data_IF_996225862119
#
_entry.id   IF_996225862119
#
_cell.length_a   1.000
_cell.length_b   1.000
_cell.length_c   1.000
_cell.angle_alpha   90.00
_cell.angle_beta   90.00
_cell.angle_gamma   90.00
#
_symmetry.space_group_name_H-M   'P 1'
#
loop_
_entity.id
_entity.type
_entity.pdbx_description
1 polymer ?
#
# COMPACT_ATOMS: atom_id res chain seq x y z
N UNK A 1 -52.16 -15.54 -69.68
CA UNK A 1 -50.77 -15.45 -69.77
C UNK A 1 -49.65 -15.73 -70.79
N UNK A 2 -49.46 -14.59 -71.65
CA UNK A 2 -48.61 -15.57 -72.58
C UNK A 2 -47.25 -16.57 -72.18
N UNK A 3 -47.05 -17.44 -72.01
CA UNK A 3 -46.19 -18.69 -72.19
C UNK A 3 -44.65 -17.80 -72.54
N UNK A 4 -43.96 -17.56 -71.54
CA UNK A 4 -42.84 -17.21 -71.58
C UNK A 4 -41.90 -18.17 -72.22
N UNK A 5 -41.71 -18.18 -73.87
CA UNK A 5 -40.39 -19.13 -74.75
C UNK A 5 -39.11 -17.79 -74.79
N UNK A 6 -37.78 -18.89 -74.26
CA UNK A 6 -36.59 -18.70 -74.36
C UNK A 6 -35.81 -19.04 -75.47
N UNK A 7 -35.32 -19.20 -75.94
CA UNK A 7 -34.18 -19.65 -77.27
C UNK A 7 -32.82 -19.35 -76.31
N UNK A 8 -32.55 -20.91 -76.17
CA UNK A 8 -30.75 -20.81 -75.76
C UNK A 8 -30.08 -21.10 -77.07
N UNK A 9 -28.88 -20.24 -76.94
CA UNK A 9 -27.50 -21.08 -78.15
C UNK A 9 -26.70 -20.66 -77.93
N UNK A 10 -25.22 -21.47 -78.32
CA UNK A 10 -23.98 -20.62 -78.23
C UNK A 10 -23.44 -20.07 -79.01
N UNK A 11 -22.61 -19.15 -78.46
CA UNK A 11 -21.92 -17.71 -79.57
C UNK A 11 -20.65 -17.60 -78.58
N UNK A 12 -20.00 -17.36 -79.61
CA UNK A 12 -18.13 -17.07 -79.19
C UNK A 12 -18.20 -15.81 -78.03
N UNK A 13 -17.91 -16.00 -76.41
CA UNK A 13 -17.65 -14.94 -75.85
C UNK A 13 -16.44 -13.69 -75.81
N UNK A 14 -16.99 -12.49 -74.95
CA UNK A 14 -16.21 -11.47 -75.05
C UNK A 14 -14.40 -12.02 -74.84
N UNK A 15 -13.56 -11.59 -75.35
CA UNK A 15 -12.33 -11.88 -75.38
C UNK A 15 -11.61 -11.01 -74.01
N UNK A 16 -10.83 -11.72 -73.43
CA UNK A 16 -10.13 -10.98 -71.87
C UNK A 16 -10.65 -10.97 -70.43
N UNK A 17 -11.80 -11.87 -70.75
CA UNK A 17 -12.60 -12.65 -69.16
C UNK A 17 -12.21 -13.43 -68.90
N UNK A 18 -11.49 -13.51 -67.73
CA UNK A 18 -11.33 -14.79 -67.02
C UNK A 18 -11.86 -16.28 -67.24
N UNK A 19 -11.51 -17.40 -67.64
CA UNK A 19 -11.82 -18.40 -68.30
C UNK A 19 -11.39 -18.55 -69.56
N UNK A 20 -10.53 -17.87 -70.30
CA UNK A 20 -9.83 -18.33 -71.31
C UNK A 20 -8.63 -19.20 -70.88
N UNK A 21 -8.12 -19.55 -71.54
CA UNK A 21 -7.02 -21.05 -71.12
C UNK A 21 -5.89 -20.14 -70.99
N UNK A 22 -5.89 -18.58 -69.95
CA UNK A 22 -4.44 -18.05 -69.75
C UNK A 22 -3.89 -17.62 -70.94
N UNK A 23 -4.02 -16.74 -72.13
CA UNK A 23 -3.87 -16.46 -72.96
C UNK A 23 -4.71 -15.09 -73.41
N UNK A 24 -3.94 -13.95 -73.24
CA UNK A 24 -4.98 -12.63 -73.69
C UNK A 24 -5.22 -12.54 -75.17
N UNK A 25 -6.25 -12.89 -75.65
CA UNK A 25 -7.13 -12.66 -77.09
C UNK A 25 -8.12 -13.66 -77.62
N UNK A 26 -7.86 -14.86 -77.05
CA UNK A 26 -9.23 -15.62 -77.32
C UNK A 26 -10.27 -15.52 -76.89
N UNK A 27 -11.56 -15.70 -77.37
CA UNK A 27 -12.75 -15.97 -76.80
C UNK A 27 -13.30 -17.77 -76.73
N UNK A 28 -14.30 -17.89 -75.80
CA UNK A 28 -14.53 -19.06 -75.43
C UNK A 28 -16.37 -19.15 -75.64
N UNK A 29 -16.64 -20.57 -75.92
CA UNK A 29 -17.89 -20.53 -76.38
C UNK A 29 -18.90 -20.18 -75.06
N UNK A 30 -19.96 -19.81 -74.98
CA UNK A 30 -21.08 -18.78 -74.27
C UNK A 30 -22.19 -19.77 -74.45
N UNK A 31 -23.05 -19.95 -73.19
CA UNK A 31 -24.50 -19.90 -73.60
C UNK A 31 -25.03 -18.76 -73.85
N UNK A 32 -26.00 -18.26 -73.86
CA UNK A 32 -26.83 -17.23 -74.16
C UNK A 32 -28.48 -17.34 -74.36
N UNK A 33 -28.84 -16.71 -73.58
CA UNK A 33 -30.44 -16.68 -74.11
C UNK A 33 -30.84 -15.34 -73.74
N UNK A 34 -31.87 -15.84 -74.97
CA UNK A 34 -32.53 -14.31 -75.78
C UNK A 34 -33.78 -14.10 -74.68
N UNK A 35 -33.83 -12.50 -74.12
CA UNK A 35 -34.70 -12.29 -73.52
C UNK A 35 -36.28 -12.03 -74.28
N UNK A 36 -37.49 -12.50 -73.97
CA UNK A 36 -38.51 -12.55 -74.32
C UNK A 36 -38.76 -10.78 -74.86
N UNK A 37 -39.22 -10.11 -75.98
CA UNK A 37 -39.81 -8.84 -76.38
C UNK A 37 -38.52 -7.89 -76.57
N UNK A 38 -37.82 -8.86 -77.41
CA UNK A 38 -36.80 -7.88 -77.82
C UNK A 38 -35.98 -7.15 -76.44
N UNK A 39 -35.84 -7.63 -75.32
CA UNK A 39 -34.85 -7.09 -74.30
C UNK A 39 -33.33 -7.27 -74.21
N UNK A 40 -33.06 -8.27 -75.52
CA UNK A 40 -31.72 -7.85 -75.56
C UNK A 40 -30.95 -9.72 -75.39
N UNK A 41 -29.58 -9.96 -75.21
CA UNK A 41 -29.20 -11.07 -75.02
C UNK A 41 -28.46 -11.45 -73.61
N UNK A 42 -28.41 -12.12 -72.74
CA UNK A 42 -27.66 -12.12 -71.48
C UNK A 42 -27.00 -13.79 -71.41
N UNK A 43 -25.69 -13.43 -70.83
CA UNK A 43 -24.92 -14.40 -71.26
C UNK A 43 -24.48 -15.00 -69.45
N UNK A 44 -24.93 -16.76 -69.88
CA UNK A 44 -25.01 -17.23 -68.09
C UNK A 44 -23.55 -17.79 -67.76
N UNK A 45 -23.26 -17.44 -66.75
CA UNK A 45 -21.61 -18.27 -66.32
C UNK A 45 -20.93 -19.45 -66.45
N UNK A 46 -20.12 -19.74 -67.31
CA UNK A 46 -19.55 -20.49 -67.49
C UNK A 46 -18.54 -21.29 -66.08
N UNK A 47 -18.52 -22.79 -65.90
CA UNK A 47 -17.31 -22.93 -65.08
C UNK A 47 -16.64 -22.30 -64.48
N UNK A 48 -15.78 -21.87 -65.27
CA UNK A 48 -14.38 -21.15 -65.26
C UNK A 48 -14.44 -19.72 -64.92
N UNK A 49 -15.97 -19.29 -64.57
CA UNK A 49 -16.39 -17.62 -64.45
C UNK A 49 -16.08 -17.30 -63.02
N UNK A 50 -16.63 -17.75 -62.12
CA UNK A 50 -16.26 -18.55 -60.80
C UNK A 50 -16.37 -17.17 -60.08
N UNK A 51 -16.31 -16.76 -58.44
CA UNK A 51 -16.23 -15.91 -57.98
C UNK A 51 -14.38 -15.22 -57.35
N UNK A 52 -14.43 -13.92 -57.22
CA UNK A 52 -13.91 -13.61 -56.78
C UNK A 52 -13.41 -13.10 -55.60
N UNK A 53 -12.51 -13.26 -55.06
CA UNK A 53 -12.26 -13.10 -53.43
C UNK A 53 -10.97 -12.06 -52.56
N UNK A 54 -10.92 -11.08 -52.12
CA UNK A 54 -10.51 -10.53 -52.04
C UNK A 54 -10.25 -10.02 -50.02
N UNK A 55 -8.75 -10.38 -49.95
CA UNK A 55 -8.77 -9.78 -48.47
C UNK A 55 -7.80 -8.03 -47.91
N UNK A 56 -7.31 -8.30 -46.78
CA UNK A 56 -6.59 -7.32 -46.70
C UNK A 56 -5.26 -6.89 -48.00
N UNK A 57 -4.38 -8.41 -47.85
CA UNK A 57 -3.51 -8.19 -48.25
C UNK A 57 -3.90 -8.21 -50.07
N UNK A 58 -5.16 -7.33 -50.24
CA UNK A 58 -5.35 -6.85 -52.47
C UNK A 58 -5.04 -8.41 -52.58
N UNK A 59 -4.77 -9.54 -53.00
CA UNK A 59 -4.54 -10.42 -53.61
C UNK A 59 -6.27 -11.62 -53.96
N UNK A 60 -5.93 -11.43 -55.01
CA UNK A 60 -6.62 -12.21 -55.41
C UNK A 60 -7.35 -13.35 -55.55
N UNK A 61 -8.19 -14.31 -54.76
CA UNK A 61 -8.62 -15.88 -54.74
C UNK A 61 -9.52 -15.90 -56.02
N UNK A 62 -9.45 -16.57 -56.90
CA UNK A 62 -10.32 -17.14 -57.58
C UNK A 62 -10.54 -18.42 -57.36
N UNK A 63 -11.72 -18.26 -57.43
CA UNK A 63 -12.57 -19.81 -56.75
C UNK A 63 -13.98 -20.24 -58.28
N UNK A 64 -13.30 -21.01 -59.15
CA UNK A 64 -14.36 -21.82 -60.36
C UNK A 64 -15.46 -22.29 -59.59
N UNK A 65 -16.73 -21.88 -60.48
CA UNK A 65 -17.50 -22.99 -60.20
C UNK A 65 -17.92 -24.16 -59.91
N UNK A 66 -18.34 -24.91 -58.68
CA UNK A 66 -17.97 -26.25 -58.11
C UNK A 66 -16.48 -26.03 -57.32
N UNK A 67 -15.92 -25.01 -57.19
CA UNK A 67 -14.43 -25.33 -56.45
C UNK A 67 -14.77 -24.74 -54.70
N UNK A 68 -14.41 -25.38 -53.61
CA UNK A 68 -14.82 -25.26 -52.39
C UNK A 68 -13.86 -23.67 -52.07
N UNK A 69 -14.15 -23.03 -51.37
CA UNK A 69 -13.54 -22.39 -50.49
C UNK A 69 -13.58 -22.51 -49.67
N UNK A 70 -12.16 -22.61 -48.59
CA UNK A 70 -12.10 -22.48 -47.24
C UNK A 70 -11.66 -21.54 -46.57
N UNK A 71 -12.73 -20.60 -45.38
CA UNK A 71 -12.84 -19.32 -44.25
C UNK A 71 -12.50 -20.83 -43.16
N UNK A 72 -11.20 -19.93 -42.27
CA UNK A 72 -10.66 -20.79 -40.90
C UNK A 72 -10.45 -19.90 -40.23
N UNK A 73 -10.86 -20.13 -39.03
CA UNK A 73 -9.99 -19.28 -37.41
C UNK A 73 -9.02 -20.10 -37.18
N UNK A 74 -8.80 -21.27 -37.60
CA UNK A 74 -7.90 -22.39 -37.06
C UNK A 74 -7.58 -22.69 -35.82
N UNK A 75 -8.25 -22.47 -34.79
CA UNK A 75 -8.69 -22.81 -33.86
C UNK A 75 -9.16 -24.37 -34.03
N UNK A 76 -8.50 -25.21 -32.28
CA UNK A 76 -9.21 -26.83 -32.46
C UNK A 76 -10.84 -27.12 -32.95
N UNK A 77 -11.25 -27.87 -33.70
CA UNK A 77 -12.43 -27.91 -33.54
C UNK A 77 -12.95 -28.71 -32.52
N UNK A 78 -13.03 -28.88 -31.30
CA UNK A 78 -13.31 -29.02 -29.97
C UNK A 78 -13.06 -28.01 -29.22
N UNK A 79 -12.68 -27.00 -29.69
CA UNK A 79 -12.59 -25.70 -28.60
C UNK A 79 -13.82 -25.21 -28.23
N UNK A 80 -13.96 -24.64 -26.83
CA UNK A 80 -15.23 -23.89 -26.75
C UNK A 80 -15.40 -22.21 -27.44
N UNK A 81 -16.24 -22.21 -28.41
CA UNK A 81 -16.25 -21.15 -28.94
C UNK A 81 -17.39 -19.99 -28.65
N UNK A 82 -17.64 -18.98 -29.19
CA UNK A 82 -18.62 -17.91 -28.82
C UNK A 82 -18.78 -16.78 -30.64
N UNK A 83 -19.83 -16.72 -30.48
CA UNK A 83 -20.24 -16.23 -32.18
C UNK A 83 -20.66 -14.56 -31.70
N UNK A 84 -20.55 -14.40 -30.20
CA UNK A 84 -21.45 -12.70 -30.28
C UNK A 84 -20.58 -11.97 -29.86
N UNK A 85 -18.91 -11.87 -30.01
CA UNK A 85 -17.88 -11.21 -30.81
C UNK A 85 -17.60 -10.61 -31.77
N UNK A 86 -18.37 -11.02 -32.83
CA UNK A 86 -17.60 -10.58 -34.63
C UNK A 86 -19.14 -10.23 -35.24
N UNK A 87 -19.12 -9.12 -36.08
CA UNK A 87 -20.24 -8.86 -36.65
C UNK A 87 -19.61 -8.92 -38.44
N UNK A 88 -20.12 -9.13 -38.89
CA UNK A 88 -20.09 -8.52 -40.48
C UNK A 88 -21.15 -8.22 -40.97
N UNK A 89 -20.39 -6.70 -41.55
CA UNK A 89 -21.49 -5.31 -41.90
C UNK A 89 -21.03 -5.83 -43.55
N UNK A 90 -22.32 -5.06 -44.23
CA UNK A 90 -21.79 -4.55 -45.42
C UNK A 90 -21.79 -3.30 -45.77
N UNK A 91 -20.59 -2.47 -46.73
CA UNK A 91 -19.69 -1.46 -46.99
C UNK A 91 -20.53 -1.20 -48.15
N UNK A 92 -21.98 -1.17 -48.52
CA UNK A 92 -22.61 -0.86 -49.85
C UNK A 92 -21.95 0.43 -50.18
N UNK A 93 -21.27 1.55 -49.64
CA UNK A 93 -20.83 2.93 -50.06
C UNK A 93 -19.15 2.77 -50.05
N UNK A 94 -18.56 1.96 -49.82
CA UNK A 94 -17.52 1.55 -50.22
C UNK A 94 -17.18 0.33 -50.43
N UNK A 95 -17.18 0.56 -52.06
CA UNK A 95 -16.70 -0.75 -53.09
C UNK A 95 -17.65 -1.82 -52.48
N UNK A 96 -18.49 -2.16 -51.71
CA UNK A 96 -19.45 -3.28 -51.77
C UNK A 96 -18.85 -4.20 -50.99
N UNK A 97 -17.88 -4.27 -50.25
CA UNK A 97 -17.14 -4.99 -49.21
C UNK A 97 -17.44 -5.05 -47.71
N UNK A 98 -17.31 -6.68 -47.35
CA UNK A 98 -17.77 -7.22 -46.03
C UNK A 98 -16.81 -6.80 -45.18
N UNK A 99 -16.87 -5.91 -44.32
CA UNK A 99 -16.38 -5.88 -42.96
C UNK A 99 -16.71 -6.53 -42.09
N UNK A 100 -15.35 -7.29 -41.11
CA UNK A 100 -15.36 -7.96 -39.99
C UNK A 100 -15.37 -6.86 -38.93
N UNK A 101 -16.17 -6.96 -37.99
CA UNK A 101 -16.45 -5.86 -37.32
C UNK A 101 -16.25 -6.58 -35.20
N UNK A 102 -15.20 -6.29 -34.68
CA UNK A 102 -14.88 -6.96 -33.42
C UNK A 102 -16.26 -6.10 -32.29
N UNK A 103 -16.85 -6.50 -31.31
CA UNK A 103 -18.09 -5.80 -30.37
C UNK A 103 -16.49 -5.25 -29.80
N UNK A 104 -16.80 -3.82 -28.94
CA UNK A 104 -16.23 -3.07 -28.22
C UNK A 104 -16.19 -3.44 -26.66
N UNK A 105 -17.61 -4.38 -26.28
CA UNK A 105 -17.66 -4.94 -25.45
C UNK A 105 -17.79 -6.40 -25.82
N UNK A 106 -16.94 -7.07 -25.19
CA UNK A 106 -16.42 -8.90 -25.03
C UNK A 106 -17.24 -9.38 -24.43
N UNK A 107 -17.93 -10.19 -24.56
CA UNK A 107 -18.89 -10.84 -23.82
C UNK A 107 -18.69 -12.48 -24.26
N UNK A 108 -18.55 -13.77 -23.04
CA UNK A 108 -18.68 -14.87 -23.30
C UNK A 108 -17.46 -15.45 -23.43
N UNK A 109 -16.52 -14.80 -23.07
CA UNK A 109 -14.92 -15.07 -22.66
C UNK A 109 -14.81 -15.83 -21.59
N UNK A 110 -13.96 -16.87 -21.22
CA UNK A 110 -13.26 -17.81 -20.35
C UNK A 110 -12.11 -16.36 -19.71
N UNK A 111 -10.98 -16.49 -20.82
CA UNK A 111 -9.64 -15.56 -20.55
C UNK A 111 -9.16 -14.85 -21.32
N UNK A 112 -8.21 -13.89 -21.18
CA UNK A 112 -7.44 -13.80 -22.44
C UNK A 112 -5.89 -13.60 -21.53
N UNK A 113 -5.16 -14.48 -22.62
CA UNK A 113 -3.74 -14.70 -21.93
C UNK A 113 -2.30 -13.80 -22.97
N UNK A 114 -1.57 -13.07 -21.68
CA UNK A 114 -0.49 -12.37 -22.63
C UNK A 114 0.36 -13.05 -22.18
N UNK A 115 1.28 -13.46 -23.29
CA UNK A 115 2.82 -14.33 -23.07
C UNK A 115 3.85 -13.26 -23.40
N UNK A 116 4.79 -13.00 -22.75
CA UNK A 116 6.06 -12.50 -23.14
C UNK A 116 7.36 -13.93 -22.80
N UNK A 117 8.46 -13.51 -23.01
CA UNK A 117 9.92 -15.03 -22.36
C UNK A 117 9.64 -14.50 -20.77
N UNK A 118 9.30 -13.33 -19.92
CA UNK A 118 9.45 -13.31 -18.92
C UNK A 118 8.55 -13.25 -17.59
N UNK A 119 7.27 -13.40 -18.58
CA UNK A 119 5.73 -13.56 -17.64
C UNK A 119 4.85 -13.88 -18.83
N UNK A 120 3.95 -14.38 -17.87
CA UNK A 120 2.64 -14.63 -18.24
C UNK A 120 1.45 -14.13 -17.43
N UNK A 121 1.03 -13.12 -18.26
CA UNK A 121 -0.13 -12.46 -17.52
C UNK A 121 -1.65 -12.90 -17.85
N UNK A 122 -2.74 -13.36 -17.54
CA UNK A 122 -4.21 -13.79 -17.42
C UNK A 122 -5.30 -12.87 -17.16
N UNK A 123 -6.16 -12.69 -17.86
CA UNK A 123 -7.26 -12.01 -17.17
C UNK A 123 -8.39 -12.61 -17.87
N UNK A 124 -8.98 -13.03 -16.64
CA UNK A 124 -10.10 -14.16 -16.50
C UNK A 124 -11.36 -13.72 -15.73
N UNK A 125 -12.32 -14.65 -15.45
CA UNK A 125 -13.67 -14.54 -14.26
C UNK A 125 -12.89 -14.20 -13.09
N UNK A 126 -11.63 -14.77 -12.44
CA UNK A 126 -11.42 -14.95 -11.46
C UNK A 126 -9.99 -13.68 -11.02
N UNK A 127 -10.28 -13.11 -11.80
CA UNK A 127 -9.09 -11.37 -11.64
C UNK A 127 -8.13 -11.36 -12.84
N UNK A 128 -7.06 -11.14 -11.99
CA UNK A 128 -5.71 -10.23 -12.82
C UNK A 128 -4.48 -11.23 -12.28
N UNK A 129 -3.87 -11.89 -13.15
CA UNK A 129 -2.74 -12.63 -12.37
C UNK A 129 -1.54 -12.67 -13.65
N UNK A 130 -0.43 -12.60 -12.75
CA UNK A 130 0.94 -12.53 -13.69
C UNK A 130 2.04 -13.17 -13.13
N UNK A 131 1.97 -14.47 -13.71
CA UNK A 131 3.14 -15.20 -12.95
C UNK A 131 4.44 -14.80 -13.67
N UNK A 132 5.60 -14.30 -13.36
CA UNK A 132 6.68 -14.13 -14.22
C UNK A 132 7.57 -15.82 -14.01
N UNK A 133 8.66 -15.43 -14.67
CA UNK A 133 9.67 -16.23 -15.13
C UNK A 133 10.50 -16.91 -13.76
N UNK A 134 10.19 -16.25 -13.31
CA UNK A 134 11.20 -15.59 -11.88
C UNK A 134 10.58 -14.97 -10.81
N UNK A 135 10.61 -15.70 -9.53
CA UNK A 135 9.48 -14.87 -8.53
C UNK A 135 8.65 -15.51 -8.17
N UNK A 136 7.66 -14.77 -7.35
CA UNK A 136 6.23 -15.49 -6.75
C UNK A 136 5.05 -14.69 -7.54
N UNK A 137 4.26 -15.04 -7.66
CA UNK A 137 2.83 -14.37 -9.11
C UNK A 137 2.75 -13.13 -7.98
N UNK A 138 1.89 -12.38 -8.83
CA UNK A 138 1.04 -11.52 -8.46
C UNK A 138 0.24 -11.30 -8.84
N UNK A 139 -1.06 -11.06 -8.42
CA UNK A 139 -2.43 -11.30 -8.65
C UNK A 139 -3.29 -10.27 -7.72
N UNK A 140 -4.62 -9.84 -8.92
CA UNK A 140 -5.66 -9.15 -8.17
C UNK A 140 -7.17 -10.31 -8.34
N UNK A 141 -7.90 -10.73 -6.85
CA UNK A 141 -8.86 -11.52 -7.68
C UNK A 141 -9.62 -10.94 -6.77
N UNK A 142 -10.68 -11.54 -6.31
CA UNK A 142 -12.30 -10.89 -5.42
C UNK A 142 -11.87 -11.03 -3.83
N UNK A 143 -10.66 -11.69 -3.78
CA UNK A 143 -9.87 -11.78 -2.20
C UNK A 143 -9.04 -10.45 -2.12
N UNK A 144 -8.52 -9.77 -2.92
CA UNK A 144 -7.57 -8.68 -2.77
C UNK A 144 -6.35 -9.13 -3.23
N UNK A 145 -5.61 -7.84 -3.57
CA UNK A 145 -4.28 -8.08 -4.09
C UNK A 145 -3.33 -9.11 -3.12
N UNK A 146 -2.53 -9.47 -3.90
CA UNK A 146 -0.86 -10.43 -3.67
C UNK A 146 0.23 -9.82 -4.60
N UNK A 147 0.97 -9.05 -3.78
CA UNK A 147 1.69 -8.76 -4.65
C UNK A 147 3.27 -9.38 -4.45
N UNK A 148 3.29 -10.90 -4.35
CA UNK A 148 4.15 -11.91 -5.06
C UNK A 148 5.66 -11.22 -3.96
N UNK A 149 5.80 -11.29 -2.97
CA UNK A 149 6.67 -11.11 -2.33
C UNK A 149 7.40 -9.64 -2.88
N UNK A 150 6.48 -8.53 -3.76
CA UNK A 150 7.32 -7.47 -4.07
C UNK A 150 7.21 -5.97 -2.87
N UNK A 151 8.17 -5.11 -3.60
CA UNK A 151 7.39 -3.85 -2.64
C UNK A 151 6.47 -3.14 -3.45
N UNK A 152 5.79 -2.62 -2.61
CA UNK A 152 4.75 -1.47 -3.53
C UNK A 152 5.11 0.01 -3.43
N UNK A 153 5.75 0.34 -4.20
CA UNK A 153 6.27 1.82 -4.42
C UNK A 153 5.35 2.91 -5.13
N UNK A 154 5.89 3.96 -4.45
CA UNK A 154 4.58 5.50 -4.51
C UNK A 154 3.87 5.22 -3.75
N UNK A 155 3.50 4.56 -2.49
CA UNK A 155 2.35 4.58 -1.45
C UNK A 155 2.94 5.96 -0.77
N UNK A 156 1.41 7.33 -0.97
CA UNK A 156 1.64 8.25 -0.49
C UNK A 156 0.92 7.98 0.73
N UNK A 157 1.61 8.58 1.69
CA UNK A 157 1.15 8.90 3.46
C UNK A 157 -0.30 8.63 3.08
N UNK A 158 -1.29 7.34 4.23
CA UNK A 158 -2.36 7.28 4.52
C UNK A 158 -2.58 8.60 4.99
N UNK A 159 -4.01 8.65 4.70
CA UNK A 159 -5.10 9.73 5.57
C UNK A 159 -6.45 9.24 6.10
N UNK A 160 -6.92 8.28 5.62
CA UNK A 160 -7.98 7.67 6.09
C UNK A 160 -7.49 6.20 7.06
N UNK A 161 -8.29 6.01 8.12
CA UNK A 161 -8.09 5.11 8.57
C UNK A 161 -8.25 3.58 7.42
N UNK A 162 -8.65 3.71 6.64
CA UNK A 162 -8.43 2.60 5.73
C UNK A 162 -6.70 2.40 4.48
N UNK A 163 -6.47 3.54 4.87
CA UNK A 163 -5.51 3.69 4.02
C UNK A 163 -4.27 2.88 3.97
N UNK A 164 -3.14 2.54 3.13
CA UNK A 164 -1.59 1.87 3.41
C UNK A 164 -1.23 3.24 3.70
N UNK A 165 -0.25 2.69 5.34
CA UNK A 165 1.01 3.03 5.88
C UNK A 165 2.15 2.62 5.12
N UNK A 166 2.94 4.06 4.63
CA UNK A 166 3.98 4.17 4.08
C UNK A 166 5.11 4.10 5.28
N UNK A 167 6.57 3.70 4.72
CA UNK A 167 7.28 3.90 5.36
C UNK A 167 7.68 5.20 6.23
N UNK A 168 7.71 6.44 5.71
CA UNK A 168 7.95 7.62 6.24
C UNK A 168 6.98 7.68 7.64
N UNK A 169 5.62 7.06 7.30
CA UNK A 169 5.08 7.15 8.68
C UNK A 169 5.13 6.23 9.54
N UNK A 170 5.56 4.89 9.01
CA UNK A 170 6.42 4.38 10.20
C UNK A 170 7.22 4.78 11.18
N UNK A 171 8.19 5.22 10.07
CA UNK A 171 9.82 5.93 10.67
C UNK A 171 9.43 7.10 11.50
N UNK A 172 8.14 8.13 11.54
CA UNK A 172 7.94 9.49 11.99
C UNK A 172 6.80 8.52 13.46
N UNK A 173 6.49 7.26 13.42
CA UNK A 173 6.19 6.75 14.83
C UNK A 173 7.78 6.23 15.54
N UNK A 174 8.42 5.59 14.84
CA UNK A 174 10.01 4.82 15.51
C UNK A 174 10.69 6.36 15.83
N UNK A 175 10.88 7.18 15.64
CA UNK A 175 11.23 8.58 16.35
C UNK A 175 10.76 9.16 17.25
N UNK A 176 9.78 8.96 17.11
CA UNK A 176 8.53 9.66 18.38
C UNK A 176 8.84 8.34 19.52
N UNK A 177 8.57 7.18 19.52
CA UNK A 177 9.51 5.84 20.25
C UNK A 177 10.54 6.03 20.79
N UNK A 178 11.28 6.51 20.17
CA UNK A 178 12.54 6.27 20.62
C UNK A 178 13.09 7.24 21.43
N UNK A 179 12.35 8.57 21.66
CA UNK A 179 13.01 10.05 22.26
C UNK A 179 13.29 9.67 23.33
N UNK A 180 12.62 8.89 24.74
CA UNK A 180 13.07 8.82 25.78
C UNK A 180 12.28 10.11 26.61
N UNK A 181 12.92 9.95 27.92
CA UNK A 181 12.37 11.21 28.43
C UNK A 181 13.30 11.81 28.92
N UNK A 182 13.98 13.39 29.51
CA UNK A 182 14.89 13.81 30.23
C UNK A 182 14.80 13.93 31.75
N UNK A 183 15.90 13.40 32.51
CA UNK A 183 15.20 13.14 34.50
C UNK A 183 16.16 14.69 34.65
N UNK A 184 15.71 15.23 35.13
CA UNK A 184 16.55 16.65 35.98
C UNK A 184 16.45 16.66 37.50
N UNK A 185 17.25 16.80 38.35
CA UNK A 185 16.94 17.16 39.35
C UNK A 185 17.11 18.46 39.95
N UNK A 186 16.08 19.18 40.65
CA UNK A 186 16.15 20.54 41.39
C UNK A 186 16.14 21.69 40.66
N UNK A 187 15.25 21.32 39.42
CA UNK A 187 15.18 21.96 38.17
C UNK A 187 17.29 22.21 37.46
N UNK A 188 18.39 21.47 37.63
CA UNK A 188 19.33 21.36 36.97
C UNK A 188 19.24 20.93 35.63
N UNK A 189 18.94 21.73 34.57
CA UNK A 189 18.81 20.94 33.57
C UNK A 189 20.24 20.90 32.84
N UNK A 190 21.44 21.40 33.38
CA UNK A 190 23.15 21.33 32.96
C UNK A 190 23.42 19.56 33.31
N UNK A 191 22.79 19.42 34.30
CA UNK A 191 22.99 17.68 34.73
C UNK A 191 21.68 16.59 34.05
N UNK A 192 21.09 17.39 32.87
CA UNK A 192 19.90 16.65 32.03
C UNK A 192 20.68 14.78 31.78
N UNK A 193 19.97 14.33 32.05
CA UNK A 193 19.89 12.67 31.45
C UNK A 193 18.87 12.34 31.05
N UNK A 194 18.99 11.59 29.79
CA UNK A 194 17.73 10.93 28.65
C UNK A 194 17.92 9.45 28.92
N UNK A 195 17.02 9.34 29.81
CA UNK A 195 16.03 7.98 30.19
C UNK A 195 15.76 7.19 28.49
N UNK A 196 16.24 6.89 28.12
CA UNK A 196 15.99 5.84 26.40
C UNK A 196 15.20 4.84 26.82
N UNK A 197 13.89 4.57 26.00
CA UNK A 197 12.92 3.60 26.15
C UNK A 197 13.45 2.35 26.51
N UNK A 198 12.50 1.73 27.59
CA UNK A 198 12.84 0.64 28.22
C UNK A 198 14.22 0.56 29.22
N UNK A 199 14.71 1.56 29.35
CA UNK A 199 16.00 2.12 30.59
C UNK A 199 15.15 1.85 31.77
N UNK A 200 15.78 1.67 33.01
CA UNK A 200 15.35 2.00 34.54
C UNK A 200 16.51 3.17 34.65
N UNK A 201 15.17 4.08 35.66
CA UNK A 201 15.89 4.82 36.83
C UNK A 201 15.86 4.00 37.99
N UNK A 202 16.87 3.99 38.41
CA UNK A 202 16.98 3.72 40.13
C UNK A 202 17.48 4.54 41.26
N UNK A 203 16.07 4.96 41.97
CA UNK A 203 15.71 5.91 42.55
C UNK A 203 16.50 5.54 44.24
N UNK A 204 17.83 5.85 45.03
CA UNK A 204 18.35 5.34 45.63
C UNK A 204 18.70 6.25 46.79
N UNK A 205 18.55 6.20 48.28
CA UNK A 205 19.24 6.62 48.91
C UNK A 205 20.19 5.83 49.91
N UNK A 206 21.53 6.07 49.84
CA UNK A 206 22.16 5.98 50.33
C UNK A 206 22.76 6.24 51.94
N UNK A 207 22.54 7.36 52.85
CA UNK A 207 22.60 7.66 53.96
C UNK A 207 21.31 6.78 54.81
N UNK A 208 20.61 6.44 54.18
CA UNK A 208 19.33 6.28 55.07
C UNK A 208 18.29 6.94 55.43
N UNK A 209 18.92 8.32 55.54
CA UNK A 209 17.62 9.35 55.68
C UNK A 209 16.32 9.68 55.51
N UNK A 210 16.31 8.96 54.02
CA UNK A 210 14.79 8.88 53.41
C UNK A 210 14.46 7.15 52.93
N UNK A 211 13.14 7.25 53.09
CA UNK A 211 13.23 5.65 53.06
C UNK A 211 12.32 5.95 51.63
N UNK A 212 12.46 5.10 50.54
CA UNK A 212 12.01 5.26 49.09
C UNK A 212 11.29 4.09 48.94
N UNK A 213 10.11 3.95 48.64
CA UNK A 213 9.44 2.56 48.64
C UNK A 213 8.31 2.89 47.08
N UNK A 214 8.39 1.40 46.92
CA UNK A 214 7.68 1.49 45.33
C UNK A 214 6.38 0.75 45.28
N UNK A 215 5.11 1.29 45.12
CA UNK A 215 4.25 0.21 45.11
C UNK A 215 3.17 0.64 43.87
N UNK A 216 3.34 -0.59 42.88
CA UNK A 216 2.23 -0.50 41.14
C UNK A 216 3.30 0.54 41.16
N UNK A 217 2.72 2.19 40.08
CA UNK A 217 3.47 3.36 39.26
C UNK A 217 3.50 4.05 40.09
N UNK A 218 3.39 3.92 41.95
CA UNK A 218 3.54 5.27 42.94
C UNK A 218 4.96 4.54 43.57
N UNK A 219 5.90 6.26 43.92
CA UNK A 219 6.84 6.30 44.13
C UNK A 219 6.97 7.12 45.75
N UNK A 220 6.75 6.54 46.84
CA UNK A 220 6.73 7.47 48.42
C UNK A 220 8.44 7.56 48.87
N UNK A 221 8.26 8.62 49.11
CA UNK A 221 9.80 9.12 49.51
C UNK A 221 9.24 9.72 51.29
N UNK A 222 9.24 8.99 52.38
CA UNK A 222 8.98 9.13 53.89
C UNK A 222 10.61 9.83 54.36
N UNK A 223 10.40 10.03 55.76
CA UNK A 223 11.89 10.37 56.40
C UNK A 223 12.09 9.35 56.75
N UNK A 224 13.14 8.66 57.32
CA UNK A 224 13.61 7.53 58.30
C UNK A 224 12.82 7.75 59.99
N UNK A 225 13.12 7.11 60.71
CA UNK A 225 12.61 7.27 61.89
C UNK A 225 13.57 7.76 62.92
N UNK A 226 14.96 7.62 62.25
CA UNK A 226 16.14 7.91 63.04
C UNK A 226 16.83 8.50 61.54
N UNK A 227 17.01 9.87 62.23
CA UNK A 227 18.14 10.84 60.99
C UNK A 227 19.55 10.74 61.15
N UNK A 228 20.47 10.94 60.49
CA UNK A 228 21.73 10.85 60.83
C UNK A 228 22.08 11.75 59.98
N UNK A 229 22.41 13.07 60.61
CA UNK A 229 22.96 14.40 60.16
C UNK A 229 24.43 14.56 60.52
N UNK A 230 25.08 14.85 59.56
CA UNK A 230 26.82 14.80 59.44
C UNK A 230 27.44 13.04 59.03
N UNK A 231 28.44 12.87 59.19
CA UNK A 231 28.80 11.80 59.57
C UNK A 231 30.48 11.52 59.29
N UNK A 232 31.52 10.11 59.72
CA UNK A 232 32.71 10.07 59.73
C UNK A 232 33.19 10.46 58.15
N UNK A 233 34.20 11.06 58.08
CA UNK A 233 35.00 10.67 56.76
C UNK A 233 35.69 9.82 56.52
N UNK A 234 35.67 9.54 55.15
CA UNK A 234 35.96 8.61 54.46
C UNK A 234 37.96 8.51 54.35
N UNK A 235 38.36 7.38 54.56
CA UNK A 235 39.94 7.49 53.90
C UNK A 235 40.78 8.03 54.92
N UNK A 236 40.77 8.28 56.14
CA UNK A 236 41.03 8.99 57.16
C UNK A 236 41.45 10.58 57.14
N UNK A 237 40.26 11.16 56.51
CA UNK A 237 39.83 12.33 56.32
C UNK A 237 38.72 12.61 57.94
N UNK A 238 38.85 13.85 58.20
CA UNK A 238 38.14 14.15 59.04
C UNK A 238 36.34 14.24 58.60
N UNK A 239 35.52 13.54 59.47
CA UNK A 239 33.88 13.82 59.40
C UNK A 239 33.31 15.46 59.17
N UNK A 240 31.99 15.14 58.61
CA UNK A 240 31.54 16.23 59.26
C UNK A 240 30.79 16.77 60.34
N UNK A 241 30.69 17.01 61.01
CA UNK A 241 29.84 17.64 62.45
C UNK A 241 27.88 17.83 61.66
N UNK A 242 27.20 17.52 62.18
CA UNK A 242 26.06 17.39 61.95
C UNK A 242 25.51 18.58 62.59
N UNK A 243 24.37 19.22 61.48
CA UNK A 243 24.00 20.35 62.78
C UNK A 243 22.07 20.29 62.09
N UNK A 244 21.21 20.54 62.81
CA UNK A 244 19.87 20.58 62.69
C UNK A 244 19.46 21.89 62.82
N UNK A 245 18.88 23.41 62.88
CA UNK A 245 18.22 24.48 62.94
C UNK A 245 16.82 24.30 62.77
N UNK A 246 15.83 24.94 63.48
CA UNK A 246 14.28 25.38 63.71
C UNK A 246 14.48 27.07 63.20
N UNK A 247 13.83 27.68 62.35
CA UNK A 247 14.37 28.60 61.94
C UNK A 247 12.67 29.49 62.71
N UNK A 248 12.95 30.79 63.22
CA UNK A 248 12.10 31.48 63.56
C UNK A 248 11.26 32.39 62.60
N UNK A 249 9.88 32.93 62.40
CA UNK A 249 9.21 33.82 61.80
C UNK A 249 9.86 35.06 60.74
N UNK A 250 11.17 35.12 61.92
CA UNK A 250 11.71 36.04 61.51
C UNK A 250 12.90 35.60 60.53
N UNK A 251 12.76 34.70 60.33
CA UNK A 251 14.32 33.90 59.49
C UNK A 251 15.38 33.92 60.01
N UNK A 252 15.72 34.01 61.24
CA UNK A 252 16.61 33.49 62.45
C UNK A 252 16.59 32.37 62.78
N UNK A 253 17.88 31.80 62.88
CA UNK A 253 17.43 30.34 63.74
C UNK A 253 17.73 30.88 65.18
N UNK A 254 16.53 29.85 65.71
CA UNK A 254 16.03 29.86 67.09
C UNK A 254 16.37 28.78 67.96
N UNK A 255 16.52 27.93 67.34
CA UNK A 255 16.82 26.60 68.25
C UNK A 255 18.02 25.59 67.05
N UNK A 256 19.17 25.03 67.75
CA UNK A 256 19.67 24.51 66.68
C UNK A 256 20.42 23.21 67.41
N UNK A 257 20.96 22.34 67.36
CA UNK A 257 21.44 20.77 67.71
C UNK A 257 22.72 21.04 66.86
N UNK A 258 24.31 20.33 67.69
CA UNK A 258 25.03 21.09 66.99
C UNK A 258 26.31 19.50 67.62
N UNK A 259 26.61 19.22 66.34
CA UNK A 259 27.24 17.90 66.20
C UNK A 259 28.66 17.78 66.81
N UNK A 260 29.21 19.43 66.45
CA UNK A 260 30.59 19.43 67.12
C UNK A 260 31.06 19.92 68.43
N UNK A 261 30.57 20.20 69.53
CA UNK A 261 30.49 20.03 70.98
C UNK A 261 29.32 19.37 71.81
N UNK A 262 28.10 19.10 70.84
CA UNK A 262 26.88 18.18 71.77
C UNK A 262 26.39 19.35 72.08
N UNK A 263 26.25 20.70 72.14
CA UNK A 263 25.21 21.54 72.51
C UNK A 263 24.04 21.63 71.79
N UNK A 264 23.01 22.66 72.64
CA UNK A 264 22.19 22.42 72.17
C UNK A 264 21.97 24.40 72.10
N UNK A 265 21.67 24.84 71.55
CA UNK A 265 21.84 26.54 71.27
C UNK A 265 19.70 26.80 71.47
N UNK A 266 19.64 27.90 71.72
CA UNK A 266 18.91 28.23 72.46
C UNK A 266 18.61 29.46 72.04
N UNK A 267 18.94 30.50 70.96
CA UNK A 267 18.76 31.91 70.75
C UNK A 267 17.46 32.78 70.46
N UNK A 268 17.19 33.37 71.14
CA UNK A 268 15.87 34.32 70.98
C UNK A 268 16.09 36.26 70.17
N UNK A 269 15.66 36.21 69.32
CA UNK A 269 15.52 37.66 69.42
C UNK A 269 16.29 38.10 70.23
N UNK A 270 17.29 39.68 69.93
CA UNK A 270 17.66 40.57 70.62
C UNK A 270 16.65 41.49 71.21
N UNK A 271 16.94 41.65 72.46
CA UNK A 271 15.63 42.41 72.99
C UNK A 271 15.61 43.68 72.23
N UNK A 272 15.33 44.42 72.58
CA UNK A 272 15.24 46.06 72.20
C UNK A 272 15.65 46.66 73.13
N UNK A 273 16.71 48.03 72.91
CA UNK A 273 17.80 48.40 73.80
C UNK A 273 17.02 48.93 75.46
N UNK A 274 17.80 48.13 75.89
CA UNK A 274 17.07 48.71 77.47
C UNK A 274 16.09 47.49 78.19
N UNK A 275 16.07 45.78 77.26
CA UNK A 275 14.82 45.37 77.84
C UNK A 275 15.75 43.78 77.76
N UNK A 276 15.36 42.88 78.07
CA UNK A 276 16.06 41.74 78.50
C UNK A 276 15.79 41.26 76.95
N UNK A 277 16.23 40.29 76.46
CA UNK A 277 16.25 39.14 75.11
C UNK A 277 15.22 38.28 75.44
N UNK A 278 14.74 37.70 74.41
CA UNK A 278 14.16 36.41 75.05
C UNK A 278 14.94 35.03 75.51
N UNK A 279 14.39 34.69 76.39
CA UNK A 279 14.79 33.89 77.68
C UNK A 279 14.84 32.36 76.72
N UNK A 280 15.20 31.42 77.07
CA UNK A 280 15.73 29.99 76.73
C UNK A 280 14.60 29.51 77.74
N UNK A 281 13.19 29.04 77.19
CA UNK A 281 12.65 27.98 78.53
C UNK A 281 12.64 26.49 78.05
N UNK A 282 13.18 25.76 78.79
CA UNK A 282 13.11 24.31 78.93
C UNK A 282 11.99 23.92 79.80
N UNK A 283 11.53 23.72 78.86
CA UNK A 283 10.07 22.72 80.07
C UNK A 283 10.40 21.34 80.25
N UNK A 284 10.64 20.75 81.30
CA UNK A 284 10.24 19.29 81.36
C UNK A 284 9.02 18.48 81.94
N UNK A 285 8.29 18.28 81.51
CA UNK A 285 6.67 17.37 81.61
C UNK A 285 7.64 16.34 83.14
N UNK A 286 6.60 15.99 84.28
CA UNK A 286 6.54 15.10 85.48
C UNK A 286 6.82 13.66 84.62
N UNK A 287 7.63 12.78 84.91
CA UNK A 287 7.61 11.26 84.72
C UNK A 287 6.73 10.79 85.02
N UNK A 288 5.85 9.98 85.25
CA UNK A 288 4.63 8.76 85.78
C UNK A 288 5.22 8.71 87.18
N UNK A 289 5.35 8.53 88.18
CA UNK A 289 5.77 8.00 89.12
C UNK A 289 6.35 6.47 88.92
N UNK A 290 7.41 6.13 88.93
CA UNK A 290 8.53 4.77 88.58
C UNK A 290 7.86 3.61 89.43
N UNK A 291 7.11 2.56 88.86
CA UNK A 291 7.01 1.41 89.87
C UNK A 291 8.63 0.36 90.04
#
# INVERSE_FOLDING_TARGET
>A
GQDAQATIKVVDGTKGLDGNNGKDGESKTRIVYEKPNGGGTEEIATLNDGLNFVGDKGQVIQKKLNETLAIKGNLDAAAVVTDKNLRVDNDKDKNGELIIKMAKSLTDLTNATFSSDDSNTVIGGNGLTITPKAGDEVSLTDKGLNNGNNTIINVAPGVNGTDAVNKDQLDGVNATANAGWNLTTNGDNTNASNVAPNSTVDLANTDGNIVITKAGNNVTFDLNNNLTVGGPGKDGKDGVDGQLGVQGKDGKTGVTLNGKDGSIGLTGPKGADGKDGANATISVVNGPVGV
#
